data_IF_938140221042
#
_entry.id   IF_938140221042
#
_cell.length_a   1.000
_cell.length_b   1.000
_cell.length_c   1.000
_cell.angle_alpha   90.00
_cell.angle_beta   90.00
_cell.angle_gamma   90.00
#
_symmetry.space_group_name_H-M   'P 1'
#
loop_
_entity.id
_entity.type
_entity.pdbx_description
1 polymer ?
#
# COMPACT_ATOMS: atom_id res chain seq x y z
N UNK A 1 30.10 37.11 -52.79
CA UNK A 1 30.93 35.26 -52.43
C UNK A 1 31.28 35.87 -50.75
N UNK A 2 32.15 36.65 -50.38
CA UNK A 2 32.62 36.56 -48.74
C UNK A 2 31.75 36.73 -47.77
N UNK A 3 30.54 37.48 -48.03
CA UNK A 3 29.41 37.39 -46.70
C UNK A 3 29.02 36.47 -46.86
N UNK A 4 28.39 35.62 -47.51
CA UNK A 4 27.69 34.10 -47.98
C UNK A 4 28.79 32.88 -46.78
N UNK A 5 29.75 33.29 -47.43
CA UNK A 5 31.14 32.28 -46.38
C UNK A 5 31.25 32.81 -45.31
N UNK A 6 31.43 33.92 -44.56
CA UNK A 6 31.46 34.39 -43.59
C UNK A 6 29.99 34.23 -42.27
N UNK A 7 28.81 33.90 -43.24
CA UNK A 7 27.16 33.34 -42.67
C UNK A 7 27.37 31.82 -42.44
N UNK A 8 27.94 31.45 -43.23
CA UNK A 8 27.61 29.89 -43.28
C UNK A 8 28.74 29.52 -41.92
N UNK A 9 30.28 29.68 -42.11
CA UNK A 9 30.76 29.83 -40.86
C UNK A 9 30.15 29.92 -39.44
N UNK A 10 29.85 31.17 -39.74
CA UNK A 10 28.54 31.36 -37.95
C UNK A 10 28.08 30.68 -37.55
N UNK A 11 26.92 30.22 -38.58
CA UNK A 11 25.81 29.69 -38.50
C UNK A 11 26.82 28.13 -38.16
N UNK A 12 27.92 27.65 -38.63
CA UNK A 12 28.11 26.24 -38.09
C UNK A 12 29.20 26.19 -36.43
N UNK A 13 29.80 27.51 -36.34
CA UNK A 13 30.43 28.11 -35.57
C UNK A 13 29.23 27.23 -33.83
N UNK A 14 27.97 28.27 -34.27
CA UNK A 14 27.07 28.02 -33.74
C UNK A 14 26.23 26.52 -32.86
N UNK A 15 26.41 25.82 -34.11
CA UNK A 15 26.03 24.11 -34.10
C UNK A 15 26.80 23.41 -32.66
N UNK A 16 28.43 23.94 -32.96
CA UNK A 16 29.68 23.20 -32.04
C UNK A 16 29.39 23.60 -30.95
N UNK A 17 28.92 25.23 -30.25
CA UNK A 17 28.55 25.58 -28.86
C UNK A 17 27.48 24.87 -28.21
N UNK A 18 26.13 24.94 -29.33
CA UNK A 18 25.28 24.03 -28.38
C UNK A 18 25.40 22.49 -28.35
N UNK A 19 26.48 21.81 -29.37
CA UNK A 19 26.68 20.30 -28.94
C UNK A 19 27.25 20.36 -27.96
N UNK A 20 28.44 21.17 -27.43
CA UNK A 20 29.21 20.91 -26.38
C UNK A 20 28.79 21.02 -25.09
N UNK A 21 28.05 22.54 -24.94
CA UNK A 21 26.85 22.56 -23.67
C UNK A 21 26.08 21.24 -23.54
N UNK A 22 25.61 20.47 -24.02
CA UNK A 22 24.63 19.31 -24.11
C UNK A 22 25.48 18.40 -23.61
N UNK A 23 26.54 18.09 -23.97
CA UNK A 23 27.81 16.74 -23.51
C UNK A 23 28.04 17.54 -22.29
N UNK A 24 28.33 18.51 -21.61
CA UNK A 24 29.02 18.93 -20.74
C UNK A 24 27.79 18.75 -20.04
N UNK A 25 26.59 19.35 -19.85
CA UNK A 25 25.74 19.06 -18.98
C UNK A 25 24.79 17.41 -18.99
N UNK A 26 24.98 16.79 -19.66
CA UNK A 26 25.29 15.62 -19.41
C UNK A 26 25.71 14.70 -19.06
N UNK A 27 27.30 14.81 -18.36
CA UNK A 27 28.43 14.65 -17.78
C UNK A 27 28.20 14.97 -16.62
N UNK A 28 27.71 16.94 -16.11
CA UNK A 28 27.21 17.09 -15.32
C UNK A 28 26.18 16.38 -14.44
N UNK A 29 24.98 15.73 -15.59
CA UNK A 29 23.60 15.21 -14.83
C UNK A 29 24.72 13.71 -14.45
N UNK A 30 25.02 13.37 -14.98
CA UNK A 30 25.72 11.63 -14.54
C UNK A 30 26.15 11.67 -13.28
N UNK A 31 27.25 12.81 -13.34
CA UNK A 31 27.97 13.25 -11.83
C UNK A 31 26.66 13.22 -10.80
N UNK A 32 25.76 14.03 -10.92
CA UNK A 32 24.99 14.38 -9.84
C UNK A 32 24.14 13.14 -9.62
N UNK A 33 23.71 12.21 -10.69
CA UNK A 33 23.03 11.09 -10.48
C UNK A 33 23.71 10.21 -9.72
N UNK A 34 25.18 9.95 -10.00
CA UNK A 34 26.50 8.75 -8.99
C UNK A 34 26.34 9.43 -7.52
N UNK A 35 26.51 10.88 -7.48
CA UNK A 35 26.48 11.14 -6.35
C UNK A 35 25.33 11.35 -5.02
N UNK A 36 24.08 10.97 -6.01
CA UNK A 36 22.59 11.28 -5.70
C UNK A 36 22.85 9.48 -4.84
N UNK A 37 23.29 8.41 -5.66
CA UNK A 37 22.85 7.02 -5.06
C UNK A 37 24.22 6.51 -4.26
N UNK A 38 25.55 7.36 -4.01
CA UNK A 38 26.58 7.37 -3.11
C UNK A 38 26.02 7.41 -2.24
N UNK A 39 25.21 8.81 -1.69
CA UNK A 39 24.74 9.50 -0.83
C UNK A 39 23.25 8.48 -0.24
N UNK A 40 22.19 8.06 -1.22
CA UNK A 40 21.01 7.19 -1.20
C UNK A 40 22.27 6.10 -0.30
N UNK A 41 23.10 5.06 -0.65
CA UNK A 41 23.53 3.64 -0.18
C UNK A 41 24.22 4.43 1.16
N UNK A 42 24.51 5.41 1.95
CA UNK A 42 24.42 5.65 2.84
C UNK A 42 23.62 6.11 3.81
N UNK A 43 22.10 6.18 3.45
CA UNK A 43 21.35 6.51 3.94
C UNK A 43 20.87 5.04 4.41
N UNK A 44 20.89 4.10 3.12
CA UNK A 44 20.14 3.18 3.44
C UNK A 44 21.24 1.77 4.52
N UNK A 45 22.26 1.88 4.59
CA UNK A 45 23.39 1.60 5.58
C UNK A 45 23.46 2.02 7.19
N UNK A 46 23.03 3.17 7.32
CA UNK A 46 22.29 4.41 8.43
C UNK A 46 21.06 3.29 8.64
N UNK A 47 19.84 3.59 7.56
CA UNK A 47 18.98 2.88 8.18
C UNK A 47 18.84 1.06 8.56
N UNK A 48 19.69 0.25 7.76
CA UNK A 48 20.35 -0.95 8.51
C UNK A 48 20.72 -1.05 10.22
N UNK A 49 21.20 0.11 10.33
CA UNK A 49 21.68 0.12 11.67
C UNK A 49 20.82 -0.07 13.02
N UNK A 50 19.88 1.54 12.65
CA UNK A 50 18.67 1.98 13.16
C UNK A 50 17.90 0.53 13.25
N UNK A 51 17.35 -0.16 12.05
CA UNK A 51 17.07 -1.41 12.30
C UNK A 51 17.31 -2.66 13.05
N UNK A 52 18.56 -2.52 12.77
CA UNK A 52 19.33 -3.58 13.83
C UNK A 52 19.05 -3.55 16.02
N UNK A 53 18.47 -2.18 15.54
CA UNK A 53 18.89 -1.64 17.28
C UNK A 53 17.63 -2.25 18.08
N UNK A 54 18.00 -3.46 18.86
CA UNK A 54 16.53 -3.75 19.54
C UNK A 54 16.00 -2.96 20.24
N UNK A 55 14.39 -3.29 20.43
CA UNK A 55 13.73 -2.16 20.52
C UNK A 55 12.59 -2.30 20.19
N UNK A 56 11.19 -1.45 20.55
CA UNK A 56 9.57 -1.12 20.06
C UNK A 56 10.06 -0.10 18.59
N UNK A 57 9.40 -0.38 17.41
CA UNK A 57 9.53 0.43 16.27
C UNK A 57 7.88 0.38 16.11
N UNK A 58 7.06 1.87 15.94
CA UNK A 58 6.15 2.12 15.85
C UNK A 58 5.77 3.08 14.84
N UNK A 59 4.91 2.95 13.86
CA UNK A 59 4.54 3.75 13.25
C UNK A 59 3.35 4.11 11.94
N UNK A 60 2.61 4.94 11.91
CA UNK A 60 1.35 4.92 11.33
C UNK A 60 1.44 5.51 9.78
N UNK A 61 0.33 5.88 9.30
CA UNK A 61 0.33 5.96 8.28
C UNK A 61 -1.40 6.33 7.49
N UNK A 62 -1.85 7.31 7.26
CA UNK A 62 -2.99 7.52 6.67
C UNK A 62 -3.47 8.40 5.81
N UNK A 63 -4.49 7.97 4.72
CA UNK A 63 -4.84 8.74 3.52
C UNK A 63 -6.43 9.15 3.60
N UNK A 64 -6.83 10.45 3.19
CA UNK A 64 -7.96 10.76 2.61
C UNK A 64 -8.03 10.68 1.64
N UNK A 65 -9.13 9.97 0.50
CA UNK A 65 -9.41 10.36 -0.78
C UNK A 65 -11.41 10.82 -1.27
N UNK A 66 -11.20 11.97 -1.99
CA UNK A 66 -12.82 12.10 -2.22
C UNK A 66 -12.19 11.68 -4.22
N UNK A 67 -13.22 12.13 -4.76
CA UNK A 67 -13.59 12.00 -6.36
C UNK A 67 -15.13 11.94 -6.51
N UNK A 68 -15.17 12.97 -7.59
CA UNK A 68 -16.83 13.54 -8.12
C UNK A 68 -16.71 13.43 -9.22
N UNK A 69 -17.78 12.74 -9.71
CA UNK A 69 -18.05 12.13 -11.54
C UNK A 69 -19.65 12.90 -11.66
N UNK A 70 -19.81 13.85 -12.89
CA UNK A 70 -20.88 13.79 -13.33
C UNK A 70 -21.02 14.00 -15.09
N UNK A 71 -22.36 13.54 -15.15
CA UNK A 71 -22.48 13.23 -16.73
C UNK A 71 -23.32 13.84 -17.18
N UNK A 72 -23.72 14.20 -18.21
CA UNK A 72 -24.79 15.27 -18.88
C UNK A 72 -24.85 14.85 -20.00
N UNK A 73 -25.83 14.48 -20.78
CA UNK A 73 -26.06 13.60 -22.11
C UNK A 73 -24.82 12.85 -22.98
N UNK A 74 -24.42 12.37 -22.03
CA UNK A 74 -23.94 11.17 -22.10
C UNK A 74 -23.88 9.66 -22.47
N UNK A 75 -24.85 9.33 -24.18
CA UNK A 75 -25.82 9.02 -24.14
C UNK A 75 -24.81 6.73 -24.31
N UNK A 76 -23.30 7.21 -24.68
CA UNK A 76 -22.40 6.26 -24.42
C UNK A 76 -22.54 5.29 -22.96
N UNK A 77 -23.19 5.63 -21.92
CA UNK A 77 -23.27 5.31 -21.08
C UNK A 77 -25.07 4.62 -20.90
N UNK A 78 -25.01 3.70 -19.58
CA UNK A 78 -26.54 3.38 -19.96
C UNK A 78 -27.39 4.11 -19.05
N UNK A 79 -26.80 5.56 -18.16
CA UNK A 79 -27.17 6.43 -17.41
C UNK A 79 -26.47 8.00 -17.88
N UNK A 80 -26.75 8.87 -18.93
CA UNK A 80 -26.52 9.45 -19.55
C UNK A 80 -26.14 10.63 -18.80
N UNK A 81 -27.33 10.90 -17.51
CA UNK A 81 -28.03 12.10 -16.79
C UNK A 81 -27.14 11.64 -15.42
N UNK A 82 -25.52 11.84 -14.83
CA UNK A 82 -25.43 10.99 -13.73
C UNK A 82 -24.40 11.36 -13.02
N UNK A 83 -24.50 11.28 -11.77
CA UNK A 83 -23.58 11.57 -10.60
C UNK A 83 -22.90 10.59 -9.68
N UNK A 84 -21.94 10.71 -9.65
CA UNK A 84 -21.10 9.68 -8.53
C UNK A 84 -19.88 10.53 -7.56
N UNK A 85 -20.08 10.07 -6.57
CA UNK A 85 -19.38 10.14 -5.07
C UNK A 85 -18.63 9.34 -4.86
N UNK A 86 -17.35 9.46 -4.01
CA UNK A 86 -16.88 8.55 -3.58
C UNK A 86 -15.59 9.12 -2.04
N UNK A 87 -15.43 8.73 -1.28
CA UNK A 87 -14.89 8.87 -0.44
C UNK A 87 -14.12 7.85 0.33
N UNK A 88 -13.07 7.71 0.00
CA UNK A 88 -12.19 6.46 1.63
C UNK A 88 -11.08 7.24 2.35
N UNK A 89 -11.04 6.34 3.44
CA UNK A 89 -10.41 6.38 3.88
C UNK A 89 -9.50 5.17 4.55
N UNK A 90 -8.09 5.30 4.57
CA UNK A 90 -7.33 4.07 4.77
C UNK A 90 -6.33 4.79 5.85
N UNK A 91 -6.31 3.51 6.46
CA UNK A 91 -4.87 3.66 7.85
C UNK A 91 -4.57 2.86 8.23
N UNK A 92 -3.15 2.38 8.08
CA UNK A 92 -1.90 1.60 8.03
C UNK A 92 -1.45 2.02 9.66
N UNK A 93 -1.17 1.02 10.67
CA UNK A 93 -0.50 1.46 11.69
C UNK A 93 0.34 -0.34 11.80
N UNK A 94 1.80 0.10 12.60
CA UNK A 94 2.31 -1.03 12.92
C UNK A 94 3.45 -0.71 14.21
N UNK A 95 3.38 -1.63 14.89
CA UNK A 95 4.63 -1.68 16.19
C UNK A 95 4.92 -2.80 16.37
N UNK A 96 6.32 -2.78 16.19
CA UNK A 96 6.76 -4.10 15.93
C UNK A 96 8.21 -4.16 16.84
N UNK A 97 8.40 -4.84 17.52
CA UNK A 97 9.24 -5.04 19.27
C UNK A 97 10.45 -6.44 18.07
N UNK A 98 11.79 -5.80 18.08
CA UNK A 98 12.82 -6.77 17.67
C UNK A 98 13.93 -6.59 18.90
N UNK A 99 13.83 -8.10 19.60
CA UNK A 99 15.11 -8.14 20.63
C UNK A 99 15.69 -9.67 19.86
N UNK A 100 17.17 -9.50 20.92
CA UNK A 100 18.28 -10.40 20.04
C UNK A 100 17.68 -11.77 20.29
N UNK A 101 16.57 -12.59 21.07
CA UNK A 101 16.17 -13.88 21.22
C UNK A 101 14.71 -13.97 20.59
N UNK A 102 14.04 -12.95 20.11
CA UNK A 102 12.56 -13.17 19.71
C UNK A 102 12.51 -11.92 19.06
N UNK A 103 11.05 -11.87 18.31
CA UNK A 103 10.54 -10.73 17.94
C UNK A 103 9.42 -10.75 18.02
N UNK A 104 8.46 -9.63 17.86
CA UNK A 104 6.88 -9.08 18.04
C UNK A 104 6.40 -8.36 17.08
N UNK A 105 5.98 -8.27 15.81
CA UNK A 105 5.54 -7.86 14.53
C UNK A 105 4.08 -7.63 14.86
N UNK A 106 3.35 -6.25 14.47
CA UNK A 106 1.95 -5.85 14.90
C UNK A 106 1.72 -5.04 13.76
N UNK A 107 0.46 -5.10 12.80
CA UNK A 107 0.21 -4.85 12.10
C UNK A 107 -1.60 -4.33 12.24
N UNK A 108 -2.12 -2.80 11.83
CA UNK A 108 -3.25 -2.42 11.59
C UNK A 108 -3.13 -1.90 10.16
N UNK A 109 -4.72 -2.24 9.97
CA UNK A 109 -5.24 -1.71 8.66
C UNK A 109 -6.49 -1.61 8.60
N UNK A 110 -6.81 -0.47 8.16
CA UNK A 110 -8.64 0.12 7.87
C UNK A 110 -8.17 0.27 6.98
N UNK A 111 -9.19 -0.05 5.86
CA UNK A 111 -9.87 0.81 4.67
C UNK A 111 -11.60 1.16 4.96
N UNK A 112 -11.52 2.11 4.69
CA UNK A 112 -13.52 2.23 4.74
C UNK A 112 -13.34 3.24 3.55
N UNK A 113 -14.78 3.24 2.86
CA UNK A 113 -15.06 3.91 1.68
C UNK A 113 -16.67 3.59 1.67
N UNK A 114 -17.09 4.69 1.07
CA UNK A 114 -18.61 5.09 1.01
C UNK A 114 -18.87 5.62 -0.57
N UNK A 115 -19.70 5.35 -1.31
CA UNK A 115 -20.18 5.60 -2.92
C UNK A 115 -21.42 6.36 -3.17
N UNK A 116 -21.93 7.36 -3.55
CA UNK A 116 -22.65 7.52 -3.96
C UNK A 116 -23.05 7.74 -5.04
N UNK A 117 -24.36 7.07 -5.90
CA UNK A 117 -24.36 7.24 -7.81
C UNK A 117 -26.13 7.75 -7.48
N UNK A 118 -26.08 8.82 -8.34
CA UNK A 118 -27.23 9.20 -8.06
C UNK A 118 -27.48 9.71 -10.15
N UNK A 119 -28.57 8.79 -10.62
CA UNK A 119 -29.19 8.68 -11.61
C UNK A 119 -30.08 10.11 -11.85
N UNK A 120 -29.97 11.14 -12.59
CA UNK A 120 -30.52 11.83 -12.71
C UNK A 120 -32.06 11.95 -13.27
N UNK A 121 -31.98 10.73 -13.92
CA UNK A 121 -32.92 10.24 -14.74
C UNK A 121 -34.16 9.83 -14.20
N UNK A 122 -34.16 9.49 -13.12
CA UNK A 122 -34.80 8.72 -12.24
C UNK A 122 -34.78 9.54 -10.58
N UNK A 123 -36.31 9.99 -10.31
CA UNK A 123 -36.38 10.71 -9.71
C UNK A 123 -36.42 10.17 -8.02
N UNK A 124 -36.67 8.60 -8.17
CA UNK A 124 -36.65 7.51 -6.87
C UNK A 124 -35.53 6.89 -6.66
N UNK A 125 -34.24 6.99 -7.50
CA UNK A 125 -32.93 6.08 -6.91
C UNK A 125 -32.51 7.12 -5.38
N UNK A 126 -31.68 5.91 -4.95
CA UNK A 126 -30.93 6.56 -3.57
C UNK A 126 -30.09 6.75 -3.86
N UNK A 127 -30.34 8.55 -3.64
CA UNK A 127 -28.94 8.96 -4.00
C UNK A 127 -27.56 9.43 -2.74
N UNK A 128 -28.00 8.85 -1.82
CA UNK A 128 -27.69 8.94 -0.84
C UNK A 128 -26.20 7.56 -0.69
N UNK A 129 -25.08 8.45 0.09
CA UNK A 129 -23.82 7.42 0.57
C UNK A 129 -24.10 6.18 1.10
N UNK A 130 -23.64 5.79 0.48
CA UNK A 130 -23.36 3.99 1.23
C UNK A 130 -22.02 3.17 0.97
N UNK A 131 -21.71 2.29 2.62
CA UNK A 131 -20.56 1.64 2.79
C UNK A 131 -20.58 1.13 1.18
N UNK A 132 -18.83 1.11 0.77
CA UNK A 132 -18.68 0.18 -0.46
C UNK A 132 -17.12 -0.10 -0.09
N UNK A 133 -17.12 -0.06 1.12
CA UNK A 133 -15.14 -0.66 1.37
C UNK A 133 -15.60 -0.64 3.13
N UNK A 134 -15.49 -1.57 3.98
CA UNK A 134 -15.25 -1.65 5.30
C UNK A 134 -14.59 -2.64 5.81
N UNK A 135 -13.35 -2.57 5.97
CA UNK A 135 -12.16 -3.71 6.37
C UNK A 135 -11.71 -3.19 7.27
N UNK A 136 -11.50 -3.90 8.04
CA UNK A 136 -10.63 -3.88 9.40
C UNK A 136 -9.80 -4.90 9.79
N UNK A 137 -8.44 -5.04 9.75
CA UNK A 137 -7.67 -6.18 9.97
C UNK A 137 -6.70 -5.66 10.94
N UNK A 138 -6.30 -6.48 11.76
CA UNK A 138 -5.16 -6.54 12.85
C UNK A 138 -3.97 -8.06 12.76
N UNK A 139 -3.34 -7.83 12.49
CA UNK A 139 -2.58 -9.13 12.60
C UNK A 139 -1.41 -9.05 13.91
N UNK A 140 -0.45 -9.83 14.26
CA UNK A 140 -0.14 -10.37 15.37
C UNK A 140 1.09 -11.88 14.97
N UNK A 141 2.07 -11.20 14.69
CA UNK A 141 3.07 -12.19 14.72
C UNK A 141 4.49 -12.01 15.89
N UNK A 142 4.08 -13.41 16.53
CA UNK A 142 5.27 -13.58 17.08
C UNK A 142 6.26 -14.51 17.29
N UNK A 143 7.46 -14.40 17.09
CA UNK A 143 8.42 -15.54 16.72
C UNK A 143 9.59 -15.64 17.60
N UNK A 144 10.32 -16.44 17.97
CA UNK A 144 11.19 -17.04 19.30
C UNK A 144 12.27 -17.28 17.79
N UNK A 145 13.20 -16.47 18.11
CA UNK A 145 14.67 -16.88 17.32
C UNK A 145 15.41 -18.17 17.12
N UNK A 146 15.43 -19.15 16.68
CA UNK A 146 16.52 -20.55 16.61
C UNK A 146 17.57 -20.00 15.97
N UNK A 147 17.75 -18.90 15.32
CA UNK A 147 18.76 -18.36 14.81
C UNK A 147 18.78 -17.19 13.78
N UNK A 148 19.62 -16.61 13.28
CA UNK A 148 19.70 -15.00 12.83
C UNK A 148 18.58 -15.14 11.72
N UNK A 149 18.41 -16.18 11.06
CA UNK A 149 17.41 -16.39 9.64
C UNK A 149 16.10 -17.35 10.02
N UNK A 150 16.08 -17.80 11.32
CA UNK A 150 14.73 -18.86 11.07
C UNK A 150 14.18 -18.88 12.63
N UNK A 151 13.20 -18.66 13.19
CA UNK A 151 12.47 -18.71 14.20
C UNK A 151 11.11 -19.54 14.16
N UNK A 152 10.83 -20.31 15.07
CA UNK A 152 9.63 -20.60 15.43
C UNK A 152 8.53 -19.24 15.78
N UNK A 153 7.44 -19.46 14.96
CA UNK A 153 6.13 -18.12 15.38
C UNK A 153 4.34 -18.90 15.39
N UNK A 154 4.08 -18.03 15.93
CA UNK A 154 2.92 -17.86 16.14
C UNK A 154 2.21 -16.55 15.56
N UNK A 155 0.81 -17.06 14.39
CA UNK A 155 0.31 -15.41 14.23
C UNK A 155 -1.15 -15.22 14.45
N UNK A 156 -1.51 -14.27 14.81
CA UNK A 156 -2.97 -14.05 14.90
C UNK A 156 -3.63 -12.89 14.35
N UNK A 157 -4.44 -13.05 13.38
CA UNK A 157 -5.03 -12.59 12.56
C UNK A 157 -6.59 -12.44 12.62
N UNK A 158 -6.82 -11.08 13.16
CA UNK A 158 -8.29 -11.14 13.16
C UNK A 158 -9.13 -9.68 12.10
N UNK A 159 -9.81 -10.32 11.12
CA UNK A 159 -10.45 -9.26 10.06
C UNK A 159 -12.05 -9.61 10.81
N UNK A 160 -12.46 -8.24 10.27
CA UNK A 160 -13.74 -7.71 10.44
C UNK A 160 -14.46 -6.69 9.64
N UNK A 161 -15.51 -5.80 10.04
CA UNK A 161 -15.91 -4.66 9.41
C UNK A 161 -15.95 -3.82 10.89
N UNK A 162 -16.63 -2.31 10.54
CA UNK A 162 -16.96 -1.39 11.47
C UNK A 162 -17.46 -0.41 11.64
N UNK A 163 -18.15 -0.25 10.39
CA UNK A 163 -19.10 0.56 9.90
C UNK A 163 -20.29 -0.28 9.98
N UNK A 164 -20.91 -1.35 9.13
CA UNK A 164 -22.02 -2.05 8.87
C UNK A 164 -22.16 -2.90 10.16
N UNK A 165 -21.64 -3.76 10.40
CA UNK A 165 -21.63 -4.80 11.58
C UNK A 165 -19.90 -4.86 12.03
N UNK A 166 -20.16 -4.71 13.16
CA UNK A 166 -18.61 -5.06 14.06
C UNK A 166 -18.77 -6.60 14.50
N UNK A 167 -17.73 -7.71 14.68
CA UNK A 167 -17.66 -8.61 14.91
C UNK A 167 -18.61 -9.61 14.20
N UNK A 168 -19.60 -9.17 13.16
CA UNK A 168 -20.58 -10.35 12.39
C UNK A 168 -20.47 -9.73 10.89
N UNK A 169 -19.81 -10.92 10.03
CA UNK A 169 -18.80 -11.49 10.42
C UNK A 169 -17.66 -10.76 11.18
N UNK A 170 -16.82 -11.67 12.13
CA UNK A 170 -15.69 -11.07 12.64
C UNK A 170 -14.25 -12.88 12.47
N UNK A 171 -13.67 -12.99 11.69
CA UNK A 171 -12.68 -13.51 11.39
C UNK A 171 -11.95 -13.79 12.41
N UNK A 172 -11.07 -15.01 13.26
CA UNK A 172 -10.04 -14.79 14.23
C UNK A 172 -9.13 -16.14 13.58
N UNK A 173 -8.04 -15.92 12.57
CA UNK A 173 -7.07 -16.91 12.17
C UNK A 173 -5.76 -17.00 13.18
N UNK A 174 -5.53 -18.84 13.75
CA UNK A 174 -4.37 -18.62 14.67
C UNK A 174 -3.58 -19.52 14.03
N UNK A 175 -2.36 -19.05 13.54
CA UNK A 175 -1.76 -20.72 13.26
C UNK A 175 -0.01 -20.54 14.07
N UNK A 176 0.47 -21.57 13.64
CA UNK A 176 1.73 -21.76 14.62
C UNK A 176 2.46 -22.20 13.57
N UNK A 177 3.46 -22.34 13.34
CA UNK A 177 5.06 -23.02 12.30
C UNK A 177 6.11 -21.73 12.34
N UNK A 178 6.85 -21.62 11.64
CA UNK A 178 7.91 -21.41 11.08
C UNK A 178 7.87 -19.46 10.87
N UNK A 179 9.03 -18.76 10.78
CA UNK A 179 9.23 -17.86 10.47
C UNK A 179 10.87 -17.79 9.38
N UNK A 180 11.18 -17.45 8.29
CA UNK A 180 12.43 -17.65 8.03
C UNK A 180 12.79 -16.37 7.06
N UNK A 181 14.16 -15.52 7.49
CA UNK A 181 14.58 -14.53 7.33
C UNK A 181 15.60 -14.66 6.22
N UNK A 182 15.87 -15.22 4.74
CA UNK A 182 17.26 -15.38 4.26
C UNK A 182 17.53 -14.50 3.81
N UNK A 183 16.96 -12.97 3.43
CA UNK A 183 17.66 -12.23 3.31
C UNK A 183 16.92 -10.87 4.03
N UNK A 184 17.61 -9.40 4.43
CA UNK A 184 16.96 -8.46 5.50
C UNK A 184 15.72 -7.88 4.75
N UNK A 185 15.20 -8.24 3.56
CA UNK A 185 13.52 -7.38 2.84
C UNK A 185 12.63 -8.39 2.66
N UNK A 186 13.21 -10.19 2.54
CA UNK A 186 12.06 -11.10 2.76
C UNK A 186 11.85 -11.65 3.95
N UNK A 187 10.54 -11.71 4.16
CA UNK A 187 9.73 -12.59 5.24
C UNK A 187 9.03 -13.65 4.73
N UNK A 188 9.64 -15.02 5.10
CA UNK A 188 8.54 -16.02 4.63
C UNK A 188 7.95 -16.26 5.85
N UNK A 189 6.67 -16.76 6.04
CA UNK A 189 5.91 -16.99 7.27
C UNK A 189 5.24 -18.35 6.89
N UNK A 190 5.72 -19.74 7.53
CA UNK A 190 5.22 -20.90 6.95
C UNK A 190 4.07 -21.51 8.41
N UNK A 191 2.76 -21.33 8.60
CA UNK A 191 1.74 -21.75 9.42
C UNK A 191 1.59 -23.05 9.42
N UNK A 192 1.67 -24.05 9.29
CA UNK A 192 1.06 -25.36 8.36
C UNK A 192 -0.40 -26.00 9.36
N UNK A 193 0.08 -25.32 10.72
CA UNK A 193 -0.87 -25.61 11.74
C UNK A 193 -1.58 -24.32 11.90
N UNK A 194 -2.84 -24.20 11.48
CA UNK A 194 -3.71 -23.32 11.55
C UNK A 194 -4.93 -23.16 11.89
N UNK A 195 -5.99 -22.60 12.32
CA UNK A 195 -7.29 -22.54 12.92
C UNK A 195 -7.90 -21.30 12.89
N UNK A 196 -9.14 -21.45 12.27
CA UNK A 196 -9.93 -20.30 12.12
C UNK A 196 -11.48 -20.47 13.18
N UNK A 197 -11.83 -18.96 13.79
CA UNK A 197 -12.59 -19.05 13.79
C UNK A 197 -13.61 -17.74 13.30
N UNK A 198 -14.66 -17.96 14.05
CA UNK A 198 -15.86 -17.41 12.84
C UNK A 198 -17.01 -17.03 13.74
N UNK A 199 -16.75 -15.53 14.00
CA UNK A 199 -17.85 -14.85 14.59
C UNK A 199 -19.30 -14.34 14.20
N UNK A 200 -20.21 -14.43 14.25
CA UNK A 200 -21.74 -14.42 13.91
C UNK A 200 -22.64 -14.44 14.83
N UNK A 201 -23.65 -13.05 15.11
CA UNK A 201 -24.45 -13.11 15.52
C UNK A 201 -25.90 -13.46 14.93
N UNK A 202 -25.44 -13.79 14.16
CA UNK A 202 -26.98 -13.65 12.86
C UNK A 202 -27.40 -15.55 12.98
N UNK A 203 -28.59 -15.76 12.54
CA UNK A 203 -28.88 -17.17 11.97
C UNK A 203 -28.66 -17.41 10.82
N UNK A 204 -28.25 -16.24 10.19
CA UNK A 204 -27.69 -16.80 8.42
C UNK A 204 -26.48 -16.74 8.27
N UNK A 205 -26.04 -17.99 8.15
CA UNK A 205 -24.64 -18.95 8.33
C UNK A 205 -24.65 -18.71 6.56
N UNK A 206 -23.40 -18.23 6.60
CA UNK A 206 -22.80 -18.40 5.51
C UNK A 206 -22.54 -19.90 4.77
N UNK A 207 -23.93 -20.56 4.45
CA UNK A 207 -23.78 -21.98 4.20
C UNK A 207 -22.80 -21.58 2.47
N UNK A 208 -22.77 -21.13 1.51
CA UNK A 208 -22.38 -20.77 0.38
C UNK A 208 -20.96 -20.46 0.72
N UNK A 209 -20.23 -19.92 1.79
CA UNK A 209 -18.87 -19.14 1.46
C UNK A 209 -18.18 -20.18 2.21
N UNK A 210 -18.43 -21.23 2.89
CA UNK A 210 -17.72 -21.84 4.31
C UNK A 210 -17.83 -23.41 3.82
N UNK A 211 -19.14 -24.08 3.51
CA UNK A 211 -19.18 -25.48 3.81
C UNK A 211 -19.66 -26.11 4.93
N UNK A 212 -19.92 -25.33 5.91
CA UNK A 212 -20.17 -25.71 7.33
C UNK A 212 -21.30 -25.21 7.61
N UNK A 213 -22.25 -26.00 8.12
CA UNK A 213 -23.11 -25.57 8.80
C UNK A 213 -22.60 -25.68 10.28
N UNK A 214 -23.08 -24.37 11.01
CA UNK A 214 -22.62 -24.19 12.62
C UNK A 214 -24.02 -24.86 13.34
#
# INVERSE_FOLDING_TARGET
MKKIVLAIVALLAMNITVAQSLEELKAEKASKKDSIAAIQGRVDAIQGKINAIPGWKKGAFGTIGASLSGFNNWYSKGTPNSSAGNIGITTNAFANLNQPKYFWRNSLNINLGWVKIDDKDIDTDDDSFRSATDVFNITSLYGRKLSDKFAISTLGEYRTTIIDNFNDPGYLDIGVGATWTPITDLVVVIHPLNYNFVFSSGDTVFESSLGAKI
#
